data_IF_651878109489
#
_entry.id   IF_651878109489
#
_cell.length_a   1.000
_cell.length_b   1.000
_cell.length_c   1.000
_cell.angle_alpha   90.00
_cell.angle_beta   90.00
_cell.angle_gamma   90.00
#
_symmetry.space_group_name_H-M   'P 1'
#
loop_
_entity.id
_entity.type
_entity.pdbx_description
1 polymer ?
#
# COMPACT_ATOMS: atom_id res chain seq x y z
N UNK A 1 18.41 -15.49 5.29
CA UNK A 1 17.34 -15.31 4.84
C UNK A 1 16.30 -15.99 4.56
N UNK A 2 15.04 -16.18 5.30
CA UNK A 2 13.50 -16.99 5.25
C UNK A 2 12.98 -17.02 3.69
N UNK A 3 12.73 -17.93 2.76
CA UNK A 3 11.86 -18.12 1.49
C UNK A 3 10.87 -19.55 1.88
N UNK A 4 9.29 -18.35 1.81
CA UNK A 4 8.32 -18.94 1.75
C UNK A 4 7.83 -19.09 0.19
N UNK A 5 8.12 -19.94 -0.19
CA UNK A 5 7.18 -20.33 -1.75
C UNK A 5 5.79 -21.27 -1.81
N UNK A 6 4.93 -20.66 -2.28
CA UNK A 6 3.66 -21.22 -2.26
C UNK A 6 2.28 -21.11 -1.33
N UNK A 7 3.09 -20.66 0.10
CA UNK A 7 2.53 -20.61 1.18
C UNK A 7 1.34 -20.20 1.65
N UNK A 8 0.20 -20.87 2.41
CA UNK A 8 -1.16 -20.05 2.67
C UNK A 8 -1.12 -19.60 4.03
N UNK A 9 -1.44 -18.48 4.45
CA UNK A 9 -1.32 -18.15 5.79
C UNK A 9 -2.81 -17.65 5.79
N UNK A 10 -3.45 -18.16 6.85
CA UNK A 10 -4.86 -17.83 7.18
C UNK A 10 -5.08 -17.81 8.57
N UNK A 11 -6.74 -17.27 9.28
CA UNK A 11 -6.65 -17.08 10.45
C UNK A 11 -5.82 -16.51 11.85
N UNK A 12 -5.02 -15.67 11.25
CA UNK A 12 -4.06 -15.16 11.98
C UNK A 12 -4.04 -13.98 12.36
N UNK A 13 -3.88 -13.33 13.91
CA UNK A 13 -3.70 -12.10 13.94
C UNK A 13 -3.13 -10.90 13.28
N UNK A 14 -1.47 -11.11 12.79
CA UNK A 14 -0.88 -10.52 12.19
C UNK A 14 -0.28 -11.76 11.30
N UNK A 15 -0.49 -10.99 9.82
CA UNK A 15 0.14 -12.32 9.05
C UNK A 15 2.02 -12.38 9.07
N UNK A 16 2.71 -11.51 8.71
CA UNK A 16 4.12 -11.59 8.28
C UNK A 16 4.72 -10.39 9.27
N UNK A 17 5.93 -10.65 10.23
CA UNK A 17 6.16 -9.76 10.55
C UNK A 17 7.26 -9.75 10.30
N UNK A 18 8.64 -8.91 10.27
CA UNK A 18 9.81 -8.28 9.65
C UNK A 18 11.11 -7.64 10.51
N UNK A 19 11.39 -8.01 11.43
CA UNK A 19 11.74 -7.31 12.27
C UNK A 19 13.27 -6.61 11.74
N UNK A 20 14.33 -7.48 11.38
CA UNK A 20 15.54 -7.67 11.11
C UNK A 20 15.60 -9.02 10.00
N UNK A 21 16.56 -9.07 9.07
CA UNK A 21 17.24 -10.05 8.24
C UNK A 21 16.46 -9.71 6.69
N UNK A 22 16.51 -11.01 5.77
CA UNK A 22 15.48 -11.04 4.57
C UNK A 22 14.69 -12.14 4.53
N UNK A 23 13.55 -11.61 3.98
CA UNK A 23 12.08 -12.42 3.72
C UNK A 23 11.58 -12.63 2.30
N UNK A 24 11.37 -13.76 1.49
CA UNK A 24 10.81 -13.64 0.69
C UNK A 24 10.10 -14.61 0.72
N UNK A 25 8.38 -13.92 -0.36
CA UNK A 25 7.51 -14.52 -0.29
C UNK A 25 7.09 -14.80 -1.55
N UNK A 26 7.38 -15.65 -2.10
CA UNK A 26 6.80 -16.04 -3.86
C UNK A 26 5.29 -17.02 -3.41
N UNK A 27 4.63 -16.50 -4.42
CA UNK A 27 3.17 -16.87 -4.91
C UNK A 27 2.69 -17.75 -2.84
N UNK A 28 1.30 -17.92 -3.02
CA UNK A 28 0.34 -17.92 -2.06
C UNK A 28 -0.83 -16.82 -1.36
N UNK A 29 -0.78 -16.70 -0.03
CA UNK A 29 -1.41 -16.21 0.54
C UNK A 29 -1.44 -15.59 1.36
N UNK A 30 -2.19 -14.68 1.57
CA UNK A 30 -2.13 -14.17 3.43
C UNK A 30 -3.19 -13.63 3.73
N UNK A 31 -4.32 -14.27 4.81
CA UNK A 31 -5.21 -13.73 5.23
C UNK A 31 -5.03 -13.66 6.53
N UNK A 32 -5.26 -12.26 7.32
CA UNK A 32 -5.46 -11.96 8.68
C UNK A 32 -6.52 -10.79 9.18
N UNK A 33 -6.62 -10.97 10.61
CA UNK A 33 -7.95 -11.30 11.29
C UNK A 33 -7.65 -9.50 12.43
N UNK A 34 -6.61 -9.71 12.54
CA UNK A 34 -5.87 -8.38 13.38
C UNK A 34 -5.76 -6.79 12.66
N UNK A 35 -5.35 -6.04 13.11
CA UNK A 35 -4.66 -4.76 12.78
C UNK A 35 -3.91 -4.76 11.27
N UNK A 36 -2.87 -5.59 11.17
CA UNK A 36 -1.70 -5.86 10.08
C UNK A 36 -1.52 -6.91 9.60
N UNK A 37 -1.50 -6.79 8.47
CA UNK A 37 -1.40 -8.08 7.51
C UNK A 37 0.47 -8.93 7.58
N UNK A 38 1.12 -7.48 7.36
CA UNK A 38 2.55 -7.48 6.87
C UNK A 38 3.14 -6.08 7.77
N UNK A 39 4.11 -6.10 8.86
CA UNK A 39 4.73 -5.35 9.76
C UNK A 39 6.14 -5.36 9.50
N UNK A 40 6.74 -4.26 8.83
CA UNK A 40 8.10 -4.02 8.80
C UNK A 40 9.23 -2.67 9.95
N UNK A 41 9.89 -3.32 10.47
CA UNK A 41 10.36 -2.41 10.93
C UNK A 41 11.77 -2.88 11.24
N UNK A 42 12.29 -3.51 10.25
CA UNK A 42 13.60 -3.29 9.94
C UNK A 42 13.39 -4.67 8.76
N UNK A 43 15.14 -4.53 8.09
CA UNK A 43 15.23 -5.64 7.17
C UNK A 43 14.74 -5.57 5.69
N UNK A 44 14.81 -6.80 4.88
CA UNK A 44 14.38 -6.58 3.44
C UNK A 44 13.16 -7.52 3.51
N UNK A 45 12.46 -6.81 2.35
CA UNK A 45 11.10 -8.23 1.86
C UNK A 45 10.74 -8.03 0.94
N UNK A 46 11.06 -9.38 -0.02
CA UNK A 46 10.16 -9.49 -1.47
C UNK A 46 9.08 -10.06 -1.50
N UNK A 47 7.93 -9.82 -1.96
CA UNK A 47 6.54 -10.43 -2.23
C UNK A 47 6.41 -10.44 -3.56
N UNK A 48 6.22 -11.80 -4.13
CA UNK A 48 5.97 -11.71 -5.41
C UNK A 48 4.59 -12.46 -5.84
N UNK A 49 3.71 -12.52 -6.49
CA UNK A 49 3.06 -13.05 -6.82
C UNK A 49 1.55 -13.51 -5.49
N UNK A 50 1.80 -12.63 -4.81
CA UNK A 50 0.88 -12.99 -3.22
C UNK A 50 -0.54 -12.47 -3.28
N UNK A 51 -1.32 -13.03 -2.87
CA UNK A 51 -2.30 -12.32 -2.24
C UNK A 51 -2.44 -12.34 -0.85
N UNK A 52 -2.84 -10.57 -0.63
CA UNK A 52 -3.51 -10.51 0.65
C UNK A 52 -4.63 -9.68 1.25
N UNK A 53 -5.41 -10.48 1.85
CA UNK A 53 -6.97 -9.91 2.21
C UNK A 53 -6.62 -9.59 3.58
N UNK A 54 -7.61 -8.38 4.00
CA UNK A 54 -7.34 -8.09 5.35
C UNK A 54 -8.44 -8.38 6.45
N UNK A 55 -8.95 -8.05 7.11
CA UNK A 55 -9.81 -7.91 8.00
C UNK A 55 -11.11 -6.85 8.19
N UNK A 56 -10.89 -6.13 7.22
CA UNK A 56 -11.82 -4.98 6.51
C UNK A 56 -11.07 -3.68 6.90
N UNK A 57 -12.30 -2.46 7.42
CA UNK A 57 -11.84 -1.00 6.75
C UNK A 57 -11.05 -0.24 7.79
N UNK A 58 -10.81 -1.35 9.23
CA UNK A 58 -9.75 -0.77 9.94
C UNK A 58 -8.17 -1.31 10.05
N UNK A 59 -8.01 -2.46 9.26
CA UNK A 59 -6.53 -2.93 9.13
C UNK A 59 -6.02 -1.70 8.10
N UNK A 60 -4.69 -2.65 7.97
CA UNK A 60 -3.60 -1.58 7.55
C UNK A 60 -2.84 -3.11 6.52
N UNK A 61 -2.79 -3.65 5.41
CA UNK A 61 -2.25 -4.53 4.89
C UNK A 61 -0.93 -4.43 4.88
N UNK A 62 -0.12 -3.42 4.97
CA UNK A 62 1.16 -3.59 5.00
C UNK A 62 1.75 -2.01 5.52
N UNK A 63 2.41 -2.23 6.94
CA UNK A 63 3.32 -1.35 7.70
C UNK A 63 4.62 -1.40 7.75
N UNK A 64 5.33 -0.22 7.17
CA UNK A 64 6.94 0.07 7.28
C UNK A 64 7.11 0.94 7.85
N UNK A 65 8.15 0.82 8.65
CA UNK A 65 9.13 1.70 9.35
C UNK A 65 10.21 1.42 9.24
N UNK A 66 11.14 2.25 10.27
CA UNK A 66 12.31 2.18 10.78
C UNK A 66 13.24 1.66 9.96
N UNK A 67 13.51 2.07 8.69
CA UNK A 67 14.30 1.62 7.60
C UNK A 67 13.60 0.01 6.68
N UNK A 68 12.88 -0.06 7.25
CA UNK A 68 12.44 -1.58 6.65
C UNK A 68 12.25 -1.25 5.18
N UNK A 69 12.58 -1.94 4.28
CA UNK A 69 12.43 -1.83 2.67
C UNK A 69 11.76 -2.73 2.51
N UNK A 70 10.73 -2.80 1.16
CA UNK A 70 10.10 -4.19 0.66
C UNK A 70 9.55 -3.69 -0.56
N UNK A 71 9.49 -4.42 -1.61
CA UNK A 71 9.38 -4.90 -3.01
C UNK A 71 7.85 -5.78 -3.00
N UNK A 72 7.11 -5.47 -3.84
CA UNK A 72 6.22 -5.81 -4.66
C UNK A 72 5.95 -6.09 -5.56
N UNK A 73 5.72 -6.91 -6.38
CA UNK A 73 5.46 -7.36 -7.59
C UNK A 73 4.14 -8.46 -7.28
N UNK A 74 3.62 -8.06 -8.75
CA UNK A 74 2.37 -8.96 -9.26
C UNK A 74 1.54 -8.65 -7.98
N UNK A 75 1.48 -8.49 -7.10
CA UNK A 75 0.67 -8.41 -5.29
C UNK A 75 -0.71 -7.69 -6.00
N UNK A 76 -1.81 -8.67 -5.35
CA UNK A 76 -3.39 -8.39 -4.72
C UNK A 76 -3.60 -7.79 -3.16
N UNK A 77 -4.33 -7.16 -2.78
CA UNK A 77 -4.27 -6.52 -1.84
C UNK A 77 -6.10 -6.24 -1.30
N UNK A 78 -6.29 -6.57 -0.46
CA UNK A 78 -7.76 -6.12 -0.72
C UNK A 78 -8.18 -6.64 1.07
N UNK A 79 -9.65 -5.51 1.04
CA UNK A 79 -10.44 -5.45 2.00
C UNK A 79 -9.57 -4.97 3.45
N UNK A 80 -8.82 -3.77 3.26
CA UNK A 80 -8.24 -3.44 4.47
C UNK A 80 -8.89 -2.35 4.07
N UNK A 81 -8.55 -1.32 5.67
CA UNK A 81 -8.40 0.00 5.50
C UNK A 81 -7.84 1.22 4.95
N UNK A 82 -6.11 0.63 4.98
CA UNK A 82 -5.07 1.01 4.32
C UNK A 82 -4.35 0.19 3.54
N UNK A 83 -3.64 0.33 2.39
CA UNK A 83 -3.09 -0.20 1.62
C UNK A 83 -1.62 -0.79 2.07
N UNK A 84 -1.27 0.18 1.92
CA UNK A 84 0.41 0.63 2.36
C UNK A 84 0.18 2.10 3.11
N UNK A 85 0.94 1.60 4.48
CA UNK A 85 1.43 2.76 5.30
C UNK A 85 2.97 2.56 5.46
N UNK A 86 3.61 3.80 4.82
CA UNK A 86 4.91 3.66 5.06
C UNK A 86 5.34 5.04 5.64
N UNK A 87 6.75 4.90 6.54
CA UNK A 87 6.78 5.73 7.53
C UNK A 87 8.06 5.93 8.39
N UNK A 88 8.79 6.92 9.08
CA UNK A 88 9.77 6.86 9.72
C UNK A 88 11.01 6.44 9.36
N UNK A 89 11.72 6.74 7.67
CA UNK A 89 12.22 6.75 7.03
C UNK A 89 12.28 5.17 5.97
N UNK A 90 11.10 4.40 6.21
CA UNK A 90 10.96 3.34 5.83
C UNK A 90 10.86 3.61 3.66
N UNK A 91 10.85 2.47 3.22
CA UNK A 91 10.87 2.35 1.50
C UNK A 91 10.40 1.05 0.90
N UNK A 92 9.56 1.30 0.45
CA UNK A 92 8.90 0.41 -0.01
C UNK A 92 8.15 0.81 -1.80
N UNK A 93 8.90 -0.23 -2.70
CA UNK A 93 8.12 -0.23 -3.84
C UNK A 93 7.13 -1.41 -4.27
N UNK A 94 6.55 -0.55 -5.35
CA UNK A 94 5.06 -1.41 -5.71
C UNK A 94 4.93 -2.12 -7.49
N UNK A 95 5.12 -2.88 -7.76
CA UNK A 95 5.48 -3.00 -9.40
C UNK A 95 4.14 -4.06 -9.46
N UNK A 96 3.13 -3.97 -10.63
CA UNK A 96 2.22 -3.93 -11.07
C UNK A 96 1.47 -4.70 -9.61
N UNK A 97 0.69 -4.01 -8.64
CA UNK A 97 0.27 -3.87 -7.26
C UNK A 97 -1.00 -3.41 -7.44
N UNK A 98 -2.02 -4.38 -7.11
CA UNK A 98 -3.57 -3.79 -7.01
C UNK A 98 -4.15 -3.54 -5.45
N UNK A 99 -4.51 -2.75 -5.02
CA UNK A 99 -4.79 -2.52 -3.82
C UNK A 99 -6.46 -2.06 -4.03
N UNK A 100 -6.96 -3.10 -3.92
CA UNK A 100 -8.54 -3.64 -4.58
C UNK A 100 -9.36 -3.31 -3.31
N UNK A 101 -10.53 -2.61 -3.49
CA UNK A 101 -11.46 -2.19 -2.18
C UNK A 101 -10.93 -2.06 -1.32
N UNK A 102 -9.89 -1.41 -1.16
CA UNK A 102 -8.99 -0.60 0.01
C UNK A 102 -10.01 0.53 0.82
N UNK A 103 -10.12 1.39 1.54
CA UNK A 103 -10.72 2.58 2.23
C UNK A 103 -9.82 3.63 1.59
N UNK A 104 -8.68 3.35 2.14
CA UNK A 104 -7.88 4.60 1.50
C UNK A 104 -6.63 4.04 0.86
N UNK A 105 -5.92 4.08 -0.46
CA UNK A 105 -4.92 3.48 -0.82
C UNK A 105 -3.30 3.33 -0.47
N UNK A 106 -3.06 4.94 0.29
CA UNK A 106 -1.70 4.74 1.02
C UNK A 106 -1.40 6.08 1.59
N UNK A 107 -0.43 6.09 2.20
CA UNK A 107 0.18 6.71 3.51
C UNK A 107 1.43 6.49 3.29
N UNK A 108 2.08 8.01 3.54
CA UNK A 108 3.32 8.34 3.04
C UNK A 108 3.66 9.19 3.84
N UNK A 109 4.84 8.84 5.19
CA UNK A 109 5.21 10.22 5.95
C UNK A 109 6.59 9.89 6.51
N UNK A 110 6.71 11.12 7.21
CA UNK A 110 8.07 11.26 8.16
C UNK A 110 9.12 10.33 7.51
N UNK A 111 9.91 11.52 6.59
CA UNK A 111 10.70 10.70 5.55
C UNK A 111 10.97 9.75 4.81
N UNK A 112 9.95 9.12 5.02
CA UNK A 112 9.58 7.69 4.13
C UNK A 112 9.46 7.97 2.06
N UNK A 113 9.81 7.11 1.69
CA UNK A 113 9.10 6.78 0.41
C UNK A 113 8.93 5.39 -0.01
N UNK A 114 7.94 6.16 -1.36
CA UNK A 114 7.19 4.65 -2.14
C UNK A 114 6.92 4.93 -3.55
N UNK A 115 7.88 3.77 -4.28
CA UNK A 115 7.72 3.90 -5.78
C UNK A 115 6.36 3.23 -6.40
N UNK A 116 5.42 3.60 -6.98
CA UNK A 116 4.40 2.63 -7.72
C UNK A 116 4.92 2.54 -9.56
N UNK A 117 4.78 1.57 -9.72
CA UNK A 117 5.21 1.30 -11.30
C UNK A 117 3.92 0.55 -11.68
N UNK A 118 3.04 0.81 -12.72
CA UNK A 118 2.10 -0.22 -12.87
C UNK A 118 0.88 -0.26 -12.13
N UNK A 119 0.02 -1.38 -11.82
CA UNK A 119 -1.21 -1.62 -10.98
C UNK A 119 -2.18 -0.51 -10.82
N UNK A 120 -3.28 -0.76 -9.53
CA UNK A 120 -4.76 -0.46 -10.03
C UNK A 120 -4.79 0.23 -8.16
N UNK A 121 -4.92 0.99 -7.54
CA UNK A 121 -5.75 1.49 -6.72
C UNK A 121 -7.15 1.54 -6.52
N UNK A 122 -7.93 1.10 -6.03
CA UNK A 122 -9.28 1.47 -5.65
C UNK A 122 -9.74 1.47 -4.29
N UNK A 123 -9.96 2.50 -4.19
CA UNK A 123 -10.69 2.98 -3.16
C UNK A 123 -12.24 4.10 -2.69
N UNK A 124 -12.64 3.67 -1.75
CA UNK A 124 -13.81 4.14 -0.84
C UNK A 124 -14.06 5.81 -0.13
N UNK A 125 -12.93 6.01 0.69
CA UNK A 125 -12.40 6.56 1.65
C UNK A 125 -12.32 8.00 1.11
N UNK A 126 -11.01 8.87 1.97
CA UNK A 126 -11.32 9.97 1.48
C UNK A 126 -10.07 10.11 0.71
N UNK A 127 -9.11 9.26 1.21
CA UNK A 127 -8.33 9.28 -0.30
C UNK A 127 -7.53 8.24 -0.75
N UNK A 128 -6.57 8.50 -2.05
CA UNK A 128 -6.26 7.55 -2.58
C UNK A 128 -4.85 7.10 -2.29
N UNK A 129 -3.73 8.50 -2.41
CA UNK A 129 -2.75 8.53 -1.65
C UNK A 129 -2.70 9.82 -0.45
N UNK A 130 -2.27 9.74 0.10
CA UNK A 130 -1.55 10.99 1.56
C UNK A 130 -0.50 10.38 1.62
N UNK A 131 0.31 12.29 1.60
CA UNK A 131 1.66 12.31 1.53
C UNK A 131 1.67 13.64 3.42
N UNK A 132 2.61 13.07 3.93
CA UNK A 132 3.01 14.54 5.23
C UNK A 132 4.50 14.16 5.16
N UNK A 133 5.02 14.78 4.32
CA UNK A 133 7.18 14.82 4.58
C UNK A 133 7.47 13.80 4.01
N UNK A 134 6.61 12.87 3.50
CA UNK A 134 7.54 11.85 2.43
C UNK A 134 7.65 12.24 0.82
N UNK A 135 8.25 10.98 0.06
CA UNK A 135 8.16 11.18 -1.37
C UNK A 135 7.42 10.19 -1.78
N UNK A 136 6.27 10.32 -2.98
CA UNK A 136 5.82 9.64 -4.02
C UNK A 136 6.36 9.26 -4.77
N UNK A 137 6.70 8.03 -5.69
CA UNK A 137 7.13 8.67 -7.00
C UNK A 137 5.87 7.47 -7.62
N UNK A 138 4.38 7.61 -8.41
CA UNK A 138 3.43 7.02 -9.09
C UNK A 138 4.27 7.32 -10.80
N UNK A 139 4.09 6.00 -11.43
CA UNK A 139 4.35 5.97 -13.03
C UNK A 139 2.69 4.98 -13.43
N UNK A 140 2.38 4.88 -14.49
CA UNK A 140 1.49 3.80 -15.27
C UNK A 140 0.47 3.24 -14.53
N UNK A 141 -0.16 4.03 -13.31
CA UNK A 141 -1.00 3.78 -12.15
C UNK A 141 -2.62 3.99 -12.55
N UNK A 142 -3.37 3.52 -12.48
CA UNK A 142 -4.64 3.51 -12.30
C UNK A 142 -5.06 3.78 -10.90
N UNK A 143 -5.49 4.72 -11.12
CA UNK A 143 -6.63 5.15 -9.62
C UNK A 143 -8.46 5.19 -9.73
N UNK A 144 -9.16 4.83 -9.27
CA UNK A 144 -10.54 4.32 -9.80
C UNK A 144 -11.51 4.90 -8.04
N UNK A 145 -12.29 5.39 -7.75
CA UNK A 145 -13.05 5.82 -6.85
C UNK A 145 -13.66 5.27 -7.39
N UNK A 146 -14.64 4.16 -5.89
CA UNK A 146 -15.49 3.51 -5.86
C UNK A 146 -16.68 4.08 -4.51
N UNK A 147 -16.27 4.87 -3.57
CA UNK A 147 -16.88 5.38 -2.60
C UNK A 147 -17.88 6.45 -3.08
N UNK A 148 -19.13 6.80 -2.31
CA UNK A 148 -20.04 7.89 -2.50
C UNK A 148 -19.97 9.04 -2.02
N UNK A 149 -18.75 9.83 -1.65
CA UNK A 149 -18.45 11.33 -0.96
C UNK A 149 -17.64 11.98 -2.09
N UNK A 150 -18.41 12.87 -2.24
CA UNK A 150 -17.55 13.78 -3.37
C UNK A 150 -16.50 14.63 -3.24
N UNK A 151 -16.63 14.64 -1.31
CA UNK A 151 -14.72 15.45 -1.24
C UNK A 151 -13.88 14.26 -0.63
N UNK A 152 -13.47 14.15 -1.54
CA UNK A 152 -12.52 12.85 -2.08
C UNK A 152 -11.54 13.55 -2.98
N UNK A 153 -9.68 12.94 -2.55
CA UNK A 153 -8.58 13.42 -3.02
C UNK A 153 -8.15 12.29 -4.11
N UNK A 154 -8.07 12.41 -4.46
CA UNK A 154 -6.82 11.01 -5.70
C UNK A 154 -5.51 11.36 -4.51
N UNK A 155 -4.95 12.03 -4.92
CA UNK A 155 -3.71 12.48 -4.22
C UNK A 155 -3.89 13.86 -3.30
N UNK A 156 -3.31 13.45 -1.90
CA UNK A 156 -3.62 14.38 -0.53
C UNK A 156 -2.20 14.90 -0.11
N UNK A 157 -2.07 16.38 -0.84
CA UNK A 157 -0.18 15.98 -0.05
C UNK A 157 -0.10 17.34 0.42
N UNK A 158 -0.01 16.98 2.00
CA UNK A 158 0.27 18.37 2.84
C UNK A 158 2.04 18.95 3.24
N UNK A 159 2.75 17.87 2.40
CA UNK A 159 3.87 18.20 2.63
C UNK A 159 4.98 16.92 1.94
N UNK A 160 6.06 17.45 1.40
CA UNK A 160 6.98 16.02 0.56
C UNK A 160 7.37 15.94 -0.71
N UNK A 161 7.25 15.08 -1.48
CA UNK A 161 7.66 15.30 -2.94
C UNK A 161 6.61 14.35 -3.78
N UNK A 162 5.79 14.62 -4.74
CA UNK A 162 5.41 13.43 -5.67
C UNK A 162 5.97 14.00 -7.07
N UNK A 163 6.28 12.65 -7.72
CA UNK A 163 5.96 12.71 -9.02
C UNK A 163 5.07 11.62 -9.18
N UNK A 164 4.27 12.45 -10.39
CA UNK A 164 2.92 11.59 -10.93
C UNK A 164 3.64 11.50 -12.52
N UNK A 165 3.63 10.34 -13.04
CA UNK A 165 3.46 10.04 -14.31
C UNK A 165 2.71 9.31 -14.90
N UNK A 166 1.46 9.32 -16.38
CA UNK A 166 0.75 8.49 -16.61
C UNK A 166 -0.13 8.16 -15.62
N UNK A 167 -0.89 8.86 -14.88
CA UNK A 167 -1.30 8.34 -14.09
C UNK A 167 -2.74 8.57 -14.57
N UNK A 168 -4.02 7.73 -14.11
CA UNK A 168 -5.44 7.48 -14.86
C UNK A 168 -6.35 7.66 -14.01
N UNK A 169 -7.15 8.55 -14.21
CA UNK A 169 -7.80 8.99 -12.43
C UNK A 169 -9.79 8.36 -12.99
N UNK A 170 -9.85 7.86 -12.20
CA UNK A 170 -11.93 7.80 -12.46
C UNK A 170 -12.12 7.89 -11.39
N UNK A 171 -13.03 9.23 -11.15
CA UNK A 171 -13.67 9.68 -9.92
C UNK A 171 -14.95 9.38 -10.00
N UNK A 172 -15.47 8.90 -10.71
CA UNK A 172 -17.05 8.47 -10.91
C UNK A 172 -17.62 9.97 -10.88
N UNK A 173 -17.33 10.94 -11.46
CA UNK A 173 -17.93 12.36 -11.05
C UNK A 173 -18.21 12.96 -9.79
N UNK A 174 -16.73 12.72 -8.70
CA UNK A 174 -16.36 12.68 -7.35
C UNK A 174 -15.09 13.07 -7.56
N UNK A 175 -14.72 14.21 -6.20
CA UNK A 175 -13.89 14.33 -6.34
C UNK A 175 -12.71 15.28 -6.91
N UNK A 176 -11.72 15.49 -6.69
CA UNK A 176 -10.63 16.27 -7.34
C UNK A 176 -9.01 15.34 -7.30
N UNK A 177 -8.26 15.93 -8.25
CA UNK A 177 -7.35 14.74 -8.63
C UNK A 177 -6.15 15.16 -8.22
N UNK A 178 -6.25 15.88 -7.18
CA UNK A 178 -4.84 16.32 -6.40
C UNK A 178 -5.60 17.41 -5.35
N UNK A 179 -5.63 17.56 -3.77
CA UNK A 179 -5.24 18.99 -3.15
C UNK A 179 -3.98 18.88 -2.35
N UNK A 180 -3.35 20.01 -2.55
CA UNK A 180 -2.08 20.44 -1.86
C UNK A 180 -2.03 22.01 -1.33
N UNK A 181 -1.17 21.97 -0.25
CA UNK A 181 -1.00 23.30 0.36
C UNK A 181 -0.03 24.16 0.62
#
# INVERSE_FOLDING_TARGET
MLMMDGVDISGVKTGVEVSEGNLVMHKGSLEFKGNYGVTMSGGQALFYGVSITGSGDKSTGMYVGSSGKIIMKDVTMSRVGVGAWVTNGGAMWLGDTHLKDVQNGMIVTQGSTVGMEGGEITFKGSYGVYLDKGGAALKDVKMTYMGSNDAVDFMTVQGGKVIAKDIQIYGNGKGQGHEGQ
#
